data_IF_786009178099
#
_entry.id   IF_786009178099
#
_cell.length_a   1.000
_cell.length_b   1.000
_cell.length_c   1.000
_cell.angle_alpha   90.00
_cell.angle_beta   90.00
_cell.angle_gamma   90.00
#
_symmetry.space_group_name_H-M   'P 1'
#
loop_
_entity.id
_entity.type
_entity.pdbx_description
1 polymer ?
#
# COMPACT_ATOMS: atom_id res chain seq x y z
N UNK A 1 -17.49 -5.78 0.27
CA UNK A 1 -17.26 -6.27 1.61
C UNK A 1 -15.31 -6.07 1.11
N UNK A 2 -14.55 -5.66 1.99
CA UNK A 2 -13.14 -6.11 1.85
C UNK A 2 -12.61 -6.59 3.54
N UNK A 3 -11.71 -7.55 3.95
CA UNK A 3 -11.19 -7.78 4.28
C UNK A 3 -9.89 -7.27 4.25
N UNK A 4 -8.90 -6.82 5.84
CA UNK A 4 -7.35 -6.45 5.99
C UNK A 4 -7.30 -7.30 7.05
N UNK A 5 -5.62 -8.10 7.11
CA UNK A 5 -5.17 -8.59 8.19
C UNK A 5 -3.96 -7.52 8.13
N UNK A 6 -3.81 -7.19 9.72
CA UNK A 6 -2.94 -6.73 10.17
C UNK A 6 -2.31 -7.69 11.25
N UNK A 7 -0.91 -7.50 11.41
CA UNK A 7 0.18 -7.76 11.66
C UNK A 7 0.88 -7.22 13.32
N UNK A 8 0.82 -5.96 13.11
CA UNK A 8 1.46 -5.01 13.98
C UNK A 8 0.58 -4.30 14.30
N UNK A 9 0.94 -3.51 15.67
CA UNK A 9 0.25 -2.38 16.33
C UNK A 9 0.26 -1.05 15.28
N UNK A 10 1.54 -1.08 14.66
CA UNK A 10 1.57 0.50 13.37
C UNK A 10 0.29 0.15 12.15
N UNK A 11 0.66 -0.84 11.91
CA UNK A 11 -0.47 -1.22 11.12
C UNK A 11 -1.80 -1.11 11.14
N UNK A 12 -2.12 -1.53 12.39
CA UNK A 12 -3.40 -1.24 12.66
C UNK A 12 -3.51 0.52 12.95
N UNK A 13 -2.39 1.50 13.61
CA UNK A 13 -2.81 2.71 14.13
C UNK A 13 -2.92 3.48 12.73
N UNK A 14 -2.41 2.88 11.36
CA UNK A 14 -2.30 3.74 10.71
C UNK A 14 -3.70 3.19 9.45
N UNK A 15 -4.17 2.56 9.67
CA UNK A 15 -5.51 1.73 9.16
C UNK A 15 -6.50 2.52 9.84
N UNK A 16 -6.86 2.80 11.24
CA UNK A 16 -7.58 3.26 12.04
C UNK A 16 -7.83 5.00 11.77
N UNK A 17 -6.08 5.61 11.52
CA UNK A 17 -6.11 6.99 10.95
C UNK A 17 -6.83 6.84 9.87
N UNK A 18 -6.57 6.03 8.90
CA UNK A 18 -7.49 6.08 7.43
C UNK A 18 -8.69 6.16 7.48
N UNK A 19 -9.36 5.08 8.40
CA UNK A 19 -10.56 4.65 8.50
C UNK A 19 -11.33 6.24 9.04
N UNK A 20 -10.63 6.79 10.73
CA UNK A 20 -11.22 8.28 10.79
C UNK A 20 -11.71 8.84 10.04
N UNK A 21 -10.50 9.72 8.89
CA UNK A 21 -10.59 10.82 8.00
C UNK A 21 -11.97 10.36 6.79
N UNK A 22 -12.13 8.64 6.57
CA UNK A 22 -13.11 8.22 5.66
C UNK A 22 -14.58 8.15 6.11
N UNK A 23 -14.53 8.74 7.51
CA UNK A 23 -16.06 8.54 8.15
C UNK A 23 -16.33 6.97 8.46
N UNK A 24 -15.31 6.04 8.82
CA UNK A 24 -15.92 4.36 9.26
C UNK A 24 -15.55 4.52 10.39
N UNK A 25 -16.56 3.48 10.80
CA UNK A 25 -17.49 3.24 12.58
C UNK A 25 -16.80 2.32 13.04
N UNK A 26 -17.20 1.99 13.83
CA UNK A 26 -16.98 0.25 14.54
C UNK A 26 -18.34 0.24 14.83
N UNK A 27 -18.81 -1.12 14.34
CA UNK A 27 -19.55 -2.03 15.06
C UNK A 27 -19.89 -1.80 16.05
N UNK A 28 -19.19 -1.61 17.24
CA UNK A 28 -19.60 -1.01 18.31
C UNK A 28 -19.40 0.43 18.96
N UNK A 29 -19.82 1.45 18.07
CA UNK A 29 -19.67 3.03 17.90
C UNK A 29 -17.98 3.10 17.87
N UNK A 30 -17.29 3.23 18.65
CA UNK A 30 -16.30 4.17 18.39
C UNK A 30 -14.61 2.85 17.82
N UNK A 31 -14.04 3.67 17.16
CA UNK A 31 -13.01 3.15 16.86
C UNK A 31 -12.06 2.50 17.63
N UNK A 32 -11.60 1.01 17.94
CA UNK A 32 -10.62 0.74 18.39
C UNK A 32 -9.20 1.27 18.79
N UNK A 33 -8.44 1.48 20.06
CA UNK A 33 -7.67 2.24 20.59
C UNK A 33 -6.42 1.14 20.11
N UNK A 34 -6.74 -0.13 20.08
CA UNK A 34 -5.23 -1.23 20.03
C UNK A 34 -5.73 -2.42 19.35
N UNK A 35 -4.36 -3.02 18.58
CA UNK A 35 -4.77 -4.18 18.07
C UNK A 35 -4.55 -5.08 18.81
N UNK A 36 -5.73 -6.29 18.05
CA UNK A 36 -5.75 -7.40 19.42
C UNK A 36 -5.25 -8.64 18.05
N UNK A 37 -4.02 -9.24 18.76
CA UNK A 37 -3.45 -10.43 17.96
C UNK A 37 -4.66 -11.60 17.58
N UNK A 38 -5.68 -11.99 18.22
CA UNK A 38 -6.29 -12.70 18.46
C UNK A 38 -7.71 -12.49 17.35
N UNK A 39 -7.91 -10.98 17.40
CA UNK A 39 -8.73 -11.05 15.98
C UNK A 39 -7.86 -10.24 14.55
N UNK A 40 -6.94 -10.66 14.02
CA UNK A 40 -6.05 -10.19 13.24
C UNK A 40 -6.21 -9.53 11.77
N UNK A 41 -7.89 -9.77 11.86
CA UNK A 41 -8.42 -9.21 10.71
C UNK A 41 -9.62 -8.60 11.01
N UNK A 42 -9.43 -7.19 10.06
CA UNK A 42 -10.62 -6.12 9.79
C UNK A 42 -11.38 -6.03 8.76
N UNK A 43 -12.93 -6.35 9.17
CA UNK A 43 -13.98 -6.75 8.32
C UNK A 43 -14.17 -4.80 7.81
N UNK A 44 -14.63 -4.90 6.42
CA UNK A 44 -15.05 -3.36 6.32
C UNK A 44 -16.24 -4.29 5.13
N UNK A 45 -17.52 -3.27 5.73
CA UNK A 45 -18.82 -3.37 4.66
C UNK A 45 -19.43 -2.03 4.67
N UNK A 46 -19.54 -1.36 3.96
CA UNK A 46 -20.24 0.21 3.75
C UNK A 46 -19.71 1.20 4.94
N UNK A 47 -18.71 1.21 4.91
CA UNK A 47 -18.46 2.43 6.26
C UNK A 47 -18.27 2.10 8.06
N UNK A 48 -19.15 0.26 8.05
CA UNK A 48 -19.18 -0.50 9.28
C UNK A 48 -17.53 -1.19 9.22
N UNK A 49 -16.70 -1.04 10.09
CA UNK A 49 -16.06 -2.31 10.29
C UNK A 49 -16.05 -2.83 11.71
N UNK A 50 -15.23 -4.37 11.55
CA UNK A 50 -15.66 -5.03 12.74
C UNK A 50 -13.76 -5.80 12.47
N UNK A 51 -14.03 -7.06 14.05
CA UNK A 51 -13.17 -7.78 13.83
C UNK A 51 -13.56 -8.89 13.50
N UNK A 52 -12.44 -9.85 13.10
CA UNK A 52 -12.70 -11.21 12.72
C UNK A 52 -11.08 -12.09 12.86
N UNK A 53 -11.29 -13.16 13.81
CA UNK A 53 -10.63 -14.47 14.07
C UNK A 53 -9.82 -14.84 12.05
N UNK A 54 -9.07 -15.82 11.96
CA UNK A 54 -8.79 -16.48 10.73
C UNK A 54 -9.64 -17.78 10.86
N UNK A 55 -10.41 -18.72 11.78
CA UNK A 55 -11.43 -19.26 11.56
C UNK A 55 -12.88 -18.73 10.56
N UNK A 56 -13.09 -17.64 11.46
CA UNK A 56 -14.57 -17.06 10.66
C UNK A 56 -13.85 -16.44 9.44
N UNK A 57 -12.79 -16.21 9.31
CA UNK A 57 -12.77 -15.50 7.64
C UNK A 57 -12.47 -17.34 6.56
N UNK A 58 -12.02 -17.90 7.02
CA UNK A 58 -11.82 -19.40 6.01
C UNK A 58 -13.19 -19.54 6.59
N UNK A 59 -14.10 -19.69 7.01
CA UNK A 59 -15.42 -20.47 7.30
C UNK A 59 -16.56 -19.39 6.17
N UNK A 60 -16.65 -18.22 6.59
CA UNK A 60 -17.67 -17.65 6.38
C UNK A 60 -17.32 -16.44 5.34
N UNK A 61 -16.24 -16.06 5.41
CA UNK A 61 -15.63 -15.29 4.03
C UNK A 61 -14.54 -15.79 2.95
N UNK A 62 -14.80 -17.00 2.64
CA UNK A 62 -14.13 -17.52 1.72
C UNK A 62 -13.32 -17.20 0.31
N UNK A 63 -14.53 -16.73 0.02
CA UNK A 63 -14.49 -15.80 -1.38
C UNK A 63 -14.64 -14.33 -1.65
N UNK A 64 -13.57 -13.81 -0.15
CA UNK A 64 -13.75 -12.37 0.19
C UNK A 64 -12.19 -12.17 0.16
N UNK A 65 -11.31 -11.27 -0.68
CA UNK A 65 -10.59 -10.90 -1.03
C UNK A 65 -9.41 -10.21 0.33
N UNK A 66 -8.38 -11.25 0.75
CA UNK A 66 -8.00 -10.99 1.96
C UNK A 66 -6.69 -10.06 1.53
N UNK A 67 -6.92 -8.59 1.86
CA UNK A 67 -5.82 -7.57 1.74
C UNK A 67 -4.81 -7.91 2.90
N UNK A 68 -3.91 -7.92 2.90
CA UNK A 68 -2.33 -7.60 4.04
C UNK A 68 -2.10 -5.82 3.86
N UNK A 69 -2.43 -4.98 5.05
CA UNK A 69 -1.97 -3.57 5.19
C UNK A 69 -1.03 -3.82 5.83
N UNK A 70 -0.20 -2.69 4.92
CA UNK A 70 0.99 -2.18 5.74
C UNK A 70 1.35 -0.53 6.19
N UNK A 71 1.40 -0.17 7.11
CA UNK A 71 1.55 1.31 7.39
C UNK A 71 2.22 2.00 6.09
N UNK A 72 3.68 1.18 6.23
CA UNK A 72 4.77 2.18 5.65
C UNK A 72 5.13 1.17 4.48
N UNK A 73 3.67 1.14 3.15
CA UNK A 73 4.53 0.57 1.84
C UNK A 73 5.61 1.98 1.13
N UNK A 74 6.74 1.56 1.84
CA UNK A 74 7.81 2.22 1.11
C UNK A 74 8.06 2.31 -0.44
N UNK A 75 7.65 1.06 -0.69
CA UNK A 75 7.74 1.00 -2.26
C UNK A 75 6.79 1.62 -3.26
N UNK A 76 5.53 1.43 -3.08
CA UNK A 76 4.47 2.24 -3.65
C UNK A 76 4.11 3.28 -3.43
N UNK A 77 4.32 3.85 -2.06
CA UNK A 77 3.63 4.88 -1.59
C UNK A 77 4.76 5.70 -0.15
N UNK A 78 5.79 5.84 -0.45
CA UNK A 78 6.66 6.60 0.43
C UNK A 78 6.34 7.76 0.70
N UNK A 79 6.29 7.58 2.11
CA UNK A 79 5.70 8.75 2.83
C UNK A 79 6.07 10.31 2.60
N UNK A 80 7.67 10.76 1.88
CA UNK A 80 8.09 11.77 1.22
C UNK A 80 7.90 12.58 -0.21
N UNK A 81 7.15 11.66 -0.65
CA UNK A 81 6.26 12.08 -1.77
C UNK A 81 5.43 13.14 -2.14
N UNK A 82 4.28 12.67 -1.27
CA UNK A 82 3.14 13.29 -1.28
C UNK A 82 2.45 14.55 -0.40
N UNK A 83 3.89 15.05 -0.70
CA UNK A 83 3.67 16.63 0.09
C UNK A 83 2.81 17.59 -1.35
N UNK A 84 1.90 17.91 -1.44
CA UNK A 84 1.41 18.89 -2.29
C UNK A 84 0.25 18.06 -3.35
N UNK A 85 -0.41 16.80 -2.97
CA UNK A 85 -1.42 16.33 -4.26
C UNK A 85 -1.41 16.15 -5.57
N UNK A 86 -0.18 16.15 -5.76
CA UNK A 86 0.45 15.28 -7.19
C UNK A 86 1.77 14.57 -6.71
N UNK A 87 1.74 13.41 -7.28
CA UNK A 87 2.33 12.57 -7.08
C UNK A 87 3.79 13.08 -7.96
N UNK A 88 5.42 12.60 -7.45
CA UNK A 88 6.37 13.44 -7.75
C UNK A 88 6.92 13.00 -9.11
N UNK A 89 6.31 11.64 -9.33
CA UNK A 89 6.07 11.23 -11.23
C UNK A 89 6.17 11.72 -11.77
N UNK A 90 4.63 11.88 -11.35
CA UNK A 90 3.40 12.50 -12.71
C UNK A 90 4.04 13.79 -13.24
N UNK A 91 4.41 14.85 -12.36
CA UNK A 91 5.57 16.03 -12.03
C UNK A 91 6.42 16.09 -12.90
N UNK A 92 7.19 14.87 -12.87
CA UNK A 92 8.51 14.59 -13.43
C UNK A 92 7.89 13.95 -14.93
N UNK A 93 7.31 13.62 -15.17
CA UNK A 93 6.62 13.06 -16.60
C UNK A 93 5.73 13.82 -16.77
N UNK A 94 5.44 15.17 -16.79
CA UNK A 94 4.73 16.48 -17.83
C UNK A 94 5.81 17.31 -17.63
N UNK A 95 7.05 17.40 -16.90
CA UNK A 95 8.05 18.53 -17.22
C UNK A 95 9.45 17.94 -17.83
N UNK A 96 9.63 16.60 -17.76
CA UNK A 96 11.14 15.97 -18.15
C UNK A 96 10.62 15.53 -19.82
N UNK A 97 11.22 16.38 -20.91
CA UNK A 97 10.99 15.79 -22.26
C UNK A 97 11.41 14.45 -22.31
N UNK A 98 12.65 13.70 -21.80
CA UNK A 98 13.13 12.65 -22.11
C UNK A 98 12.84 11.76 -21.02
N UNK A 99 11.68 11.58 -20.76
CA UNK A 99 11.37 10.74 -19.50
C UNK A 99 11.66 9.27 -19.49
N UNK A 100 11.76 8.44 -20.58
CA UNK A 100 12.32 7.19 -20.48
C UNK A 100 13.92 7.35 -20.23
N UNK A 101 14.78 7.99 -20.66
CA UNK A 101 16.10 7.99 -19.88
C UNK A 101 15.90 8.32 -18.32
N UNK A 102 15.42 9.36 -17.86
CA UNK A 102 15.14 9.46 -16.69
C UNK A 102 15.19 7.77 -15.55
N UNK A 103 13.66 7.33 -15.84
CA UNK A 103 13.51 5.88 -15.75
C UNK A 103 13.94 5.05 -15.95
N UNK A 104 14.97 4.84 -16.93
CA UNK A 104 16.10 3.82 -17.42
C UNK A 104 17.59 4.02 -16.40
N UNK A 105 17.55 5.31 -16.04
CA UNK A 105 18.77 5.40 -14.95
C UNK A 105 17.91 4.85 -13.94
N UNK A 106 16.53 5.32 -13.14
CA UNK A 106 16.30 4.54 -12.00
C UNK A 106 16.30 3.52 -11.99
N UNK A 107 15.71 2.20 -12.90
CA UNK A 107 16.17 1.04 -13.23
C UNK A 107 17.41 0.60 -13.10
N UNK A 108 18.78 0.76 -14.20
CA UNK A 108 19.88 0.79 -13.03
C UNK A 108 20.14 0.93 -12.40
N UNK A 109 19.94 2.17 -11.72
CA UNK A 109 20.49 2.40 -10.35
C UNK A 109 19.45 1.50 -9.38
N UNK A 110 18.43 1.06 -9.07
CA UNK A 110 18.28 -0.37 -8.44
C UNK A 110 18.72 -1.56 -8.38
N UNK A 111 19.28 -2.31 -9.95
CA UNK A 111 19.15 -3.30 -10.57
C UNK A 111 20.90 -3.45 -9.70
N UNK A 112 21.89 -2.11 -9.88
CA UNK A 112 23.04 -1.98 -9.55
C UNK A 112 23.38 -2.67 -7.80
N UNK A 113 22.20 -1.91 -7.75
CA UNK A 113 22.37 -2.19 -5.93
C UNK A 113 21.59 -2.87 -4.84
N UNK A 114 21.26 -3.73 -5.77
CA UNK A 114 20.09 -4.77 -4.62
C UNK A 114 21.02 -5.60 -4.51
N UNK A 115 22.09 -6.29 -4.55
CA UNK A 115 23.01 -6.82 -3.61
C UNK A 115 23.46 -6.34 -2.18
N UNK A 116 23.75 -5.29 -2.29
CA UNK A 116 24.88 -4.42 -1.52
C UNK A 116 23.94 -3.66 -0.61
N UNK A 117 22.75 -2.99 -0.60
CA UNK A 117 22.17 -2.26 -0.53
C UNK A 117 20.15 -2.38 0.34
N UNK A 118 19.57 -2.86 -0.33
CA UNK A 118 18.09 -3.02 0.19
C UNK A 118 17.41 -4.44 -0.55
N UNK A 119 18.52 -5.31 -1.06
CA UNK A 119 17.57 -6.63 -1.32
C UNK A 119 17.01 -6.61 -2.87
N UNK A 120 15.77 -7.37 -2.22
CA UNK A 120 14.72 -7.41 -2.75
C UNK A 120 13.59 -6.16 -3.09
N UNK A 121 13.98 -4.96 -1.77
CA UNK A 121 13.47 -3.88 -2.18
C UNK A 121 13.06 -3.14 -2.87
N UNK A 122 15.04 -3.39 -3.60
CA UNK A 122 15.45 -2.73 -4.67
C UNK A 122 15.43 -3.30 -5.90
N UNK A 123 15.13 -4.81 -6.34
CA UNK A 123 14.38 -5.75 -7.06
C UNK A 123 12.97 -4.67 -7.56
N UNK A 124 12.30 -4.67 -6.49
CA UNK A 124 10.80 -3.77 -6.71
C UNK A 124 10.85 -2.65 -7.25
N UNK A 125 11.17 -1.75 -6.53
CA UNK A 125 11.59 -0.74 -7.40
C UNK A 125 12.02 -0.71 -8.44
N UNK A 126 13.37 -1.63 -9.32
CA UNK A 126 13.53 -1.86 -10.60
C UNK A 126 12.67 -2.43 -11.38
N UNK A 127 11.55 -2.88 -10.75
CA UNK A 127 10.04 -3.83 -11.44
C UNK A 127 9.45 -2.19 -11.50
N UNK A 128 8.50 -1.81 -10.85
CA UNK A 128 8.11 -0.48 -10.49
C UNK A 128 8.45 0.71 -11.81
N UNK A 129 9.33 0.64 -12.02
CA UNK A 129 10.02 1.82 -12.95
C UNK A 129 10.37 0.98 -13.97
N UNK A 130 9.92 -0.11 -14.42
CA UNK A 130 10.34 -0.65 -15.80
C UNK A 130 8.41 -0.82 -15.82
N UNK A 131 7.29 -1.28 -15.15
CA UNK A 131 6.26 -1.35 -15.20
C UNK A 131 5.77 0.06 -15.93
N UNK A 132 6.22 1.40 -15.26
CA UNK A 132 5.56 2.89 -15.69
C UNK A 132 6.57 2.89 -16.83
N UNK A 133 7.78 2.44 -17.25
CA UNK A 133 7.89 2.64 -18.99
C UNK A 133 7.65 2.01 -19.55
N UNK A 134 6.70 0.80 -19.76
CA UNK A 134 6.17 0.00 -20.51
C UNK A 134 4.40 0.65 -20.67
N UNK A 135 3.87 1.11 -19.69
CA UNK A 135 2.77 1.80 -20.05
C UNK A 135 3.29 3.25 -20.81
N UNK A 136 4.22 3.94 -20.55
CA UNK A 136 4.17 5.34 -20.92
C UNK A 136 4.64 5.08 -22.28
N UNK A 137 5.18 3.63 -22.93
CA UNK A 137 5.65 3.64 -24.21
C UNK A 137 4.18 3.10 -24.87
N UNK A 138 3.46 2.47 -24.10
CA UNK A 138 2.30 1.86 -24.95
C UNK A 138 0.80 3.02 -25.63
N UNK A 139 0.95 4.00 -24.07
CA UNK A 139 0.30 5.16 -24.46
C UNK A 139 0.85 6.22 -25.69
N UNK A 140 1.84 6.00 -26.17
CA UNK A 140 2.29 6.75 -27.44
C UNK A 140 2.34 6.15 -28.87
#
# INVERSE_FOLDING_TARGET
MKIYHIKTQEDFDALMAKFKKEGVTWIKGILPRYWDKNYPYITLKDKVMGFATLGLVHEIYRDVPIIKYKANDTVNNPSHYNTGGIETLDYIKAKVDDYPSYVVGNIIKYITRYEHKNGLEDLKKAQFYLDDLIEWMEEK
#
